data_IF_065266198619
#
_entry.id   IF_065266198619
#
_cell.length_a   1.000
_cell.length_b   1.000
_cell.length_c   1.000
_cell.angle_alpha   90.00
_cell.angle_beta   90.00
_cell.angle_gamma   90.00
#
_symmetry.space_group_name_H-M   'P 1'
#
loop_
_entity.id
_entity.type
_entity.pdbx_description
1 polymer ?
#
# COMPACT_ATOMS: atom_id res chain seq x y z
N UNK A 1 -28.08 -6.49 49.70
CA UNK A 1 -28.85 -6.01 48.72
C UNK A 1 -28.07 -5.28 47.73
N UNK A 2 -27.63 -5.60 46.37
CA UNK A 2 -26.73 -5.21 45.57
C UNK A 2 -27.04 -3.97 44.60
N UNK A 3 -25.95 -3.11 44.49
CA UNK A 3 -25.64 -2.08 43.65
C UNK A 3 -26.30 -2.21 42.20
N UNK A 4 -26.64 -3.15 41.56
CA UNK A 4 -26.61 -3.61 40.30
C UNK A 4 -28.26 -3.24 40.11
N UNK A 5 -29.05 -3.24 40.46
CA UNK A 5 -30.18 -3.02 40.15
C UNK A 5 -30.58 -1.76 39.49
N UNK A 6 -29.79 -1.00 39.96
CA UNK A 6 -30.41 0.60 39.10
C UNK A 6 -30.37 0.70 37.53
N UNK A 7 -29.85 0.01 36.62
CA UNK A 7 -29.50 0.22 35.10
C UNK A 7 -30.67 -0.63 34.53
N UNK A 8 -31.43 -1.37 35.12
CA UNK A 8 -32.45 -2.27 34.35
C UNK A 8 -33.70 -1.35 34.65
N UNK A 9 -34.38 -0.15 35.33
CA UNK A 9 -35.15 0.57 35.06
C UNK A 9 -35.25 1.44 34.73
N UNK A 10 -35.21 1.46 33.43
CA UNK A 10 -35.79 3.03 32.43
C UNK A 10 -36.06 2.18 31.23
N UNK A 11 -37.39 1.70 30.95
CA UNK A 11 -38.10 1.94 30.27
C UNK A 11 -38.36 2.53 28.88
N UNK A 12 -38.73 1.58 28.07
CA UNK A 12 -38.96 2.26 26.68
C UNK A 12 -39.47 3.45 26.59
N UNK A 13 -39.37 4.36 25.29
CA UNK A 13 -39.95 5.66 25.34
C UNK A 13 -39.32 5.25 23.05
N UNK A 14 -40.02 5.45 22.92
CA UNK A 14 -40.43 5.18 20.94
C UNK A 14 -40.01 6.44 20.77
N UNK A 15 -39.30 7.49 20.11
CA UNK A 15 -39.38 8.88 19.54
C UNK A 15 -38.63 8.69 18.15
N UNK A 16 -39.09 8.94 17.49
CA UNK A 16 -38.78 8.79 15.49
C UNK A 16 -37.83 9.39 15.02
N UNK A 17 -37.01 8.77 14.12
CA UNK A 17 -35.87 9.25 13.14
C UNK A 17 -36.72 10.60 12.64
N UNK A 18 -34.90 11.15 13.03
CA UNK A 18 -34.62 12.56 11.92
C UNK A 18 -33.43 12.36 12.03
N UNK A 19 -32.41 11.54 11.50
CA UNK A 19 -30.75 11.37 10.84
C UNK A 19 -30.97 12.51 10.37
N UNK A 20 -30.39 14.03 11.29
CA UNK A 20 -29.66 15.11 10.79
C UNK A 20 -28.12 14.71 9.69
N UNK A 21 -28.60 14.35 8.35
CA UNK A 21 -27.69 13.73 7.21
C UNK A 21 -27.13 15.02 7.56
N UNK A 22 -25.61 14.79 7.66
CA UNK A 22 -24.40 15.71 7.25
C UNK A 22 -24.26 15.25 5.68
N UNK A 23 -24.67 16.61 5.31
CA UNK A 23 -24.30 16.42 3.93
C UNK A 23 -22.68 16.54 3.84
N UNK A 24 -22.16 15.46 2.99
CA UNK A 24 -21.11 14.98 2.89
C UNK A 24 -21.03 15.92 1.62
N UNK A 25 -20.33 17.08 1.93
CA UNK A 25 -19.57 17.87 0.77
C UNK A 25 -18.30 17.27 -0.02
N UNK A 26 -19.02 16.47 -1.37
CA UNK A 26 -17.98 15.75 -1.97
C UNK A 26 -17.64 17.64 -2.41
N UNK A 27 -16.29 17.49 -2.20
CA UNK A 27 -14.95 18.48 -3.02
C UNK A 27 -14.80 17.73 -3.94
N UNK A 28 -14.98 17.78 -5.11
CA UNK A 28 -14.72 17.64 -6.36
C UNK A 28 -13.04 17.23 -6.03
N UNK A 29 -12.24 16.56 -6.67
CA UNK A 29 -10.49 16.27 -6.73
C UNK A 29 -10.53 17.55 -8.28
N UNK A 30 -9.58 18.16 -7.98
CA UNK A 30 -9.24 19.22 -8.65
C UNK A 30 -8.81 18.34 -10.02
N UNK A 31 -9.13 18.47 -11.20
CA UNK A 31 -9.44 17.99 -12.45
C UNK A 31 -8.22 18.70 -12.65
N UNK A 32 -6.76 17.86 -12.60
CA UNK A 32 -5.32 17.40 -12.97
C UNK A 32 -5.84 17.37 -14.65
N UNK A 33 -5.43 19.04 -14.86
CA UNK A 33 -5.41 18.85 -16.54
C UNK A 33 -4.85 17.75 -17.11
N UNK A 34 -5.53 16.93 -17.86
CA UNK A 34 -5.18 15.42 -18.03
C UNK A 34 -4.57 16.01 -19.56
N UNK A 35 -3.45 15.87 -20.02
CA UNK A 35 -2.41 15.34 -21.07
C UNK A 35 -2.82 14.67 -21.62
N UNK A 36 -3.71 14.51 -22.69
CA UNK A 36 -4.17 12.44 -23.12
C UNK A 36 -2.26 12.56 -23.65
N UNK A 37 -2.20 11.11 -23.63
CA UNK A 37 -1.01 10.21 -24.28
C UNK A 37 -0.25 10.28 -25.48
N UNK A 38 -0.95 11.34 -26.13
CA UNK A 38 -1.09 11.30 -27.59
C UNK A 38 -0.15 12.49 -27.49
N UNK A 39 -0.17 13.91 -26.66
CA UNK A 39 0.69 14.92 -26.56
C UNK A 39 2.03 14.96 -25.89
N UNK A 40 1.86 13.92 -25.67
CA UNK A 40 3.75 13.72 -25.00
C UNK A 40 4.89 13.17 -26.38
N UNK A 41 5.69 14.13 -26.05
CA UNK A 41 7.05 14.00 -26.70
C UNK A 41 7.66 12.48 -26.74
N UNK A 42 8.11 12.61 -28.26
CA UNK A 42 8.88 10.85 -28.20
C UNK A 42 9.80 10.54 -27.02
N UNK A 43 10.25 11.57 -26.38
CA UNK A 43 11.05 11.64 -25.31
C UNK A 43 10.84 11.24 -24.08
N UNK A 44 9.51 11.61 -23.60
CA UNK A 44 8.56 11.67 -22.48
C UNK A 44 8.27 10.34 -22.59
N UNK A 45 7.87 9.86 -23.69
CA UNK A 45 6.92 8.46 -24.08
C UNK A 45 7.76 7.19 -23.90
N UNK A 46 9.35 7.55 -24.31
CA UNK A 46 10.65 6.67 -24.30
C UNK A 46 10.79 6.75 -22.27
N UNK A 47 10.51 7.56 -22.04
CA UNK A 47 10.62 7.94 -20.30
C UNK A 47 9.70 7.44 -19.26
N UNK A 48 8.57 6.99 -20.30
CA UNK A 48 7.30 6.52 -19.34
C UNK A 48 7.26 5.09 -19.20
N UNK A 49 8.01 4.53 -20.94
CA UNK A 49 8.20 3.08 -20.96
C UNK A 49 9.44 2.54 -20.12
N UNK A 50 10.27 2.98 -19.80
CA UNK A 50 11.25 2.98 -18.79
C UNK A 50 10.66 2.98 -17.63
N UNK A 51 9.80 3.74 -16.82
CA UNK A 51 9.77 4.21 -15.74
C UNK A 51 8.41 2.58 -15.53
N UNK A 52 7.40 2.21 -16.29
CA UNK A 52 6.80 1.26 -16.23
C UNK A 52 8.03 0.25 -16.12
N UNK A 53 8.71 -0.40 -17.02
CA UNK A 53 9.61 -0.97 -16.74
C UNK A 53 9.78 -1.29 -15.22
N UNK A 54 10.66 -0.54 -14.77
CA UNK A 54 11.27 -0.16 -13.90
C UNK A 54 10.16 -0.83 -12.68
N UNK A 55 9.17 0.06 -12.41
CA UNK A 55 8.30 -0.44 -11.71
C UNK A 55 7.76 -1.87 -11.97
N UNK A 56 7.48 -2.47 -12.73
CA UNK A 56 7.21 -3.81 -12.75
C UNK A 56 8.05 -4.23 -12.30
N UNK A 57 9.74 -4.17 -12.59
CA UNK A 57 10.71 -5.15 -11.88
C UNK A 57 10.93 -5.01 -10.57
N UNK A 58 10.98 -3.71 -9.89
CA UNK A 58 10.65 -3.73 -8.27
C UNK A 58 9.57 -4.04 -8.00
N UNK A 59 8.27 -4.21 -8.36
CA UNK A 59 7.24 -4.70 -8.02
C UNK A 59 7.53 -6.78 -7.88
N UNK A 60 7.99 -7.30 -8.95
CA UNK A 60 8.36 -8.39 -9.15
C UNK A 60 9.38 -8.82 -8.22
N UNK A 61 10.32 -8.00 -7.94
CA UNK A 61 11.65 -8.14 -6.65
C UNK A 61 11.41 -8.00 -5.26
N UNK A 62 10.01 -7.28 -5.21
CA UNK A 62 9.18 -7.50 -3.84
C UNK A 62 8.39 -8.29 -3.68
N UNK A 63 7.93 -8.97 -4.74
CA UNK A 63 7.57 -10.33 -4.27
C UNK A 63 7.99 -11.98 -4.27
N UNK A 64 9.71 -11.53 -5.05
CA UNK A 64 10.52 -12.65 -4.50
C UNK A 64 11.15 -12.48 -3.09
N UNK A 65 11.15 -11.47 -2.61
CA UNK A 65 11.82 -10.79 -1.46
C UNK A 65 11.06 -11.33 -0.08
N UNK A 66 9.51 -11.44 -0.64
CA UNK A 66 8.46 -12.22 -0.10
C UNK A 66 8.57 -13.65 0.08
N UNK A 67 8.98 -14.45 -1.16
CA UNK A 67 9.41 -15.60 -0.80
C UNK A 67 11.03 -16.39 -0.25
N UNK A 68 11.66 -15.44 -0.64
CA UNK A 68 13.06 -15.37 -0.15
C UNK A 68 13.04 -15.88 1.45
N UNK A 69 12.17 -14.76 1.95
CA UNK A 69 12.19 -14.77 3.78
C UNK A 69 11.18 -15.88 4.34
N UNK A 70 10.27 -16.63 3.17
CA UNK A 70 9.57 -17.89 3.99
C UNK A 70 10.89 -18.78 3.70
N UNK A 71 11.23 -18.67 2.69
CA UNK A 71 12.46 -20.11 2.41
C UNK A 71 13.49 -19.74 3.63
N UNK A 72 13.81 -18.41 3.74
CA UNK A 72 14.97 -18.32 4.88
C UNK A 72 14.25 -18.77 6.29
N UNK A 73 13.08 -18.44 7.03
CA UNK A 73 12.71 -19.26 8.00
C UNK A 73 12.48 -20.65 7.51
N UNK A 74 12.05 -21.31 6.53
CA UNK A 74 11.98 -22.58 6.65
C UNK A 74 13.25 -23.31 6.05
N UNK A 75 14.47 -22.85 6.06
CA UNK A 75 15.73 -23.53 6.30
C UNK A 75 15.95 -23.56 7.28
N UNK A 76 15.78 -22.25 8.69
CA UNK A 76 16.10 -21.80 10.21
C UNK A 76 15.20 -23.40 10.62
N UNK A 77 14.04 -23.66 10.14
CA UNK A 77 13.11 -24.86 10.87
C UNK A 77 13.74 -26.11 10.18
N UNK A 78 14.40 -26.55 9.46
CA UNK A 78 15.40 -27.54 8.95
C UNK A 78 16.58 -27.49 9.15
N UNK A 79 17.15 -26.68 10.01
CA UNK A 79 18.23 -26.25 10.98
C UNK A 79 19.36 -26.16 10.21
N UNK A 80 19.24 -26.00 8.43
CA UNK A 80 19.96 -25.84 7.60
C UNK A 80 20.93 -24.32 7.75
N UNK A 81 19.95 -23.51 8.86
CA UNK A 81 20.70 -22.10 9.18
C UNK A 81 21.11 -22.14 10.81
N UNK A 82 22.22 -21.85 10.85
CA UNK A 82 22.22 -20.85 12.46
C UNK A 82 21.57 -19.92 13.00
N UNK A 83 20.90 -19.55 14.20
CA UNK A 83 19.90 -18.63 14.03
C UNK A 83 20.75 -17.41 14.19
N UNK A 84 22.07 -17.35 13.99
CA UNK A 84 22.91 -15.97 13.79
C UNK A 84 23.04 -15.38 12.21
N UNK A 85 23.39 -16.78 11.57
CA UNK A 85 22.76 -17.00 9.85
C UNK A 85 21.83 -16.61 9.48
N UNK A 86 21.22 -16.66 9.91
CA UNK A 86 19.30 -16.54 9.76
C UNK A 86 19.04 -14.93 10.12
N UNK A 87 19.40 -14.57 11.37
CA UNK A 87 19.82 -13.17 11.79
C UNK A 87 20.21 -12.19 10.81
N UNK A 88 21.04 -12.89 10.16
CA UNK A 88 22.23 -11.71 9.21
C UNK A 88 21.49 -12.08 7.98
N UNK A 89 20.88 -12.55 7.42
CA UNK A 89 20.36 -12.85 6.23
C UNK A 89 18.98 -12.24 6.19
N UNK A 90 18.19 -12.39 7.04
CA UNK A 90 16.75 -11.86 7.01
C UNK A 90 16.95 -10.28 7.41
N UNK A 91 18.29 -9.86 8.14
CA UNK A 91 18.00 -8.54 8.57
C UNK A 91 18.96 -7.71 6.78
N UNK A 92 19.81 -8.21 5.90
CA UNK A 92 19.91 -8.27 4.84
C UNK A 92 18.68 -7.92 3.48
N UNK A 93 17.64 -9.10 3.83
CA UNK A 93 16.21 -8.90 2.69
C UNK A 93 15.38 -7.76 3.37
N UNK A 94 15.41 -7.20 4.77
CA UNK A 94 14.67 -6.26 5.29
C UNK A 94 15.31 -5.27 4.50
N UNK A 95 16.68 -4.95 4.62
CA UNK A 95 17.19 -4.20 4.27
C UNK A 95 17.23 -3.44 2.39
N UNK A 96 16.93 -4.74 2.18
CA UNK A 96 16.87 -4.83 0.67
C UNK A 96 15.51 -4.73 0.00
N UNK A 97 14.45 -4.78 0.86
CA UNK A 97 12.81 -4.70 0.91
C UNK A 97 12.57 -3.06 0.96
N UNK A 98 13.40 -2.24 1.98
CA UNK A 98 12.76 -0.63 2.46
C UNK A 98 13.16 -0.35 1.29
N UNK A 99 14.44 -0.47 0.80
CA UNK A 99 15.13 0.03 -1.12
C UNK A 99 13.98 -0.13 -1.98
N UNK A 100 13.72 -1.46 -2.14
CA UNK A 100 12.56 -1.49 -3.25
C UNK A 100 11.32 -0.50 -3.38
N UNK A 101 10.74 -0.83 -1.61
CA UNK A 101 9.64 -0.02 -1.19
C UNK A 101 9.97 1.58 -1.77
N UNK A 102 11.00 2.33 -1.38
CA UNK A 102 11.24 3.61 -1.22
C UNK A 102 11.08 3.79 -2.96
N UNK A 103 12.40 2.84 -3.74
CA UNK A 103 12.31 3.10 -5.24
C UNK A 103 10.57 2.78 -6.12
N UNK A 104 9.83 1.77 -5.30
CA UNK A 104 8.40 2.01 -5.81
C UNK A 104 7.40 3.47 -5.48
N UNK A 105 7.74 3.91 -4.69
CA UNK A 105 7.51 4.79 -3.89
C UNK A 105 7.59 6.08 -5.01
N UNK A 106 9.06 5.86 -5.31
CA UNK A 106 9.67 7.35 -6.23
C UNK A 106 9.27 7.07 -7.89
N UNK A 107 9.49 5.88 -7.97
CA UNK A 107 8.49 5.64 -9.94
C UNK A 107 7.67 5.71 -9.53
N UNK A 108 6.12 5.47 -8.72
CA UNK A 108 5.04 5.07 -8.59
C UNK A 108 4.72 6.77 -8.87
N UNK A 109 5.33 7.93 -8.25
CA UNK A 109 5.54 9.17 -7.84
C UNK A 109 5.64 9.72 -9.01
N UNK A 110 6.90 9.94 -9.80
CA UNK A 110 6.67 9.93 -10.84
C UNK A 110 6.16 9.82 -12.05
N UNK A 111 5.45 8.38 -12.27
CA UNK A 111 4.82 8.02 -13.23
C UNK A 111 3.20 8.76 -12.82
N UNK A 112 2.92 9.15 -11.56
CA UNK A 112 1.69 9.78 -11.53
C UNK A 112 1.98 11.15 -11.86
N UNK A 113 3.02 12.05 -11.95
CA UNK A 113 3.28 12.91 -12.49
C UNK A 113 3.57 13.50 -13.81
N UNK A 114 3.84 12.22 -14.25
CA UNK A 114 3.56 11.76 -15.55
C UNK A 114 2.07 12.01 -16.32
N UNK A 115 0.80 11.53 -15.69
CA UNK A 115 -0.12 11.42 -15.54
C UNK A 115 -0.51 9.60 -16.07
N UNK A 116 0.25 9.01 -15.65
CA UNK A 116 0.19 7.68 -15.80
C UNK A 116 -0.68 6.71 -14.56
N UNK A 117 -1.89 6.66 -14.79
CA UNK A 117 -2.54 6.09 -13.60
C UNK A 117 -2.62 4.04 -13.34
N UNK A 118 -2.19 3.52 -14.53
CA UNK A 118 -2.01 2.24 -14.35
C UNK A 118 -1.07 1.64 -13.07
N UNK A 119 -1.34 1.91 -12.66
CA UNK A 119 -0.20 2.04 -11.05
C UNK A 119 -1.07 1.75 -9.79
N UNK A 120 -2.03 2.20 -9.75
CA UNK A 120 -3.44 2.76 -8.73
C UNK A 120 -4.18 1.12 -8.44
N UNK A 121 -3.53 -0.03 -9.06
CA UNK A 121 -4.39 -1.68 -8.87
C UNK A 121 -3.71 -2.05 -7.39
#
# INVERSE_FOLDING_TARGET
MGLFDRWRRKREDKRETTVKGREILTSKPPSAIVKPVRDLSPEDQSELAALVAEYERLKKRREELQQERGELTERLDRGELTPIEFRKELMSRIQEASQVTEKLKSTSSRLTSMGYRGILH
#
